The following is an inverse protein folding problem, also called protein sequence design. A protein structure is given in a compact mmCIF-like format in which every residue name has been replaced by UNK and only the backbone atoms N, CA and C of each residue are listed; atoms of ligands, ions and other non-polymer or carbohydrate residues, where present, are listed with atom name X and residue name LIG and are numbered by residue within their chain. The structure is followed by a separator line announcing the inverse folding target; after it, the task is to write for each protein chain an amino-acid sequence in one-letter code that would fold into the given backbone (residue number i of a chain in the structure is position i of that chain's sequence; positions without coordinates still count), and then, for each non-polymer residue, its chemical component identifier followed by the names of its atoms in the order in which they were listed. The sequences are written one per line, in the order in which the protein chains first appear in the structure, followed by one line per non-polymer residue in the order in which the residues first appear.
data_IF_772325099743
#
_entry.id   IF_772325099743
#
_cell.length_a   1.000
_cell.length_b   1.000
_cell.length_c   1.000
_cell.angle_alpha   90.00
_cell.angle_beta   90.00
_cell.angle_gamma   90.00
#
_symmetry.space_group_name_H-M   'P 1'
#
loop_
_entity.id
_entity.type
_entity.pdbx_description
1 polymer ?
#
# COMPACT_ATOMS: atom_id res chain seq x y z
N UNK A 1 -2.69 33.94 -0.31
CA UNK A 1 -2.78 32.29 -0.50
C UNK A 1 -2.52 32.08 -2.10
N UNK A 2 -0.95 32.11 -2.40
CA UNK A 2 -0.88 31.89 -3.66
C UNK A 2 -1.15 30.19 -3.65
N UNK A 3 -1.59 30.25 -4.96
CA UNK A 3 -2.32 29.04 -5.69
C UNK A 3 -1.23 27.88 -5.56
N UNK A 4 -1.30 26.77 -4.60
CA UNK A 4 -0.21 25.85 -5.02
C UNK A 4 -0.20 25.35 -6.21
N UNK A 5 0.82 24.70 -6.41
CA UNK A 5 0.82 24.65 -8.47
C UNK A 5 0.28 22.88 -7.93
N UNK A 6 -0.39 23.17 -9.29
CA UNK A 6 -1.19 21.94 -9.49
C UNK A 6 -0.35 20.40 -9.89
N UNK A 7 -0.74 19.79 -8.51
CA UNK A 7 0.96 18.59 -8.24
C UNK A 7 0.44 17.72 -9.73
N UNK A 8 1.27 17.90 -10.43
CA UNK A 8 0.95 16.86 -11.92
C UNK A 8 1.38 15.65 -10.98
N UNK A 9 -0.03 14.49 -10.54
CA UNK A 9 0.82 13.33 -9.95
C UNK A 9 0.74 12.19 -11.06
N UNK A 10 0.72 12.70 -12.86
CA UNK A 10 1.03 11.67 -13.81
C UNK A 10 2.40 11.74 -14.04
N UNK A 11 3.04 12.94 -13.69
CA UNK A 11 4.69 13.14 -14.54
C UNK A 11 5.42 14.08 -13.25
N UNK A 12 6.48 13.43 -13.28
CA UNK A 12 7.70 14.17 -12.70
C UNK A 12 8.34 15.28 -13.69
N UNK A 13 7.70 15.18 -14.73
CA UNK A 13 8.41 15.60 -15.91
C UNK A 13 8.12 17.30 -16.19
N UNK A 14 9.30 18.39 -15.96
CA UNK A 14 8.34 19.80 -16.59
C UNK A 14 8.62 19.21 -17.88
N UNK A 15 7.82 21.09 -18.62
CA UNK A 15 7.02 21.14 -19.30
C UNK A 15 7.58 20.91 -20.64
N UNK A 16 9.14 21.14 -20.69
CA UNK A 16 9.76 20.58 -21.75
C UNK A 16 9.40 18.78 -22.15
N UNK A 17 9.93 18.08 -20.86
CA UNK A 17 10.13 16.94 -20.71
C UNK A 17 8.65 16.04 -21.22
N UNK A 18 7.70 16.85 -20.68
CA UNK A 18 6.02 16.37 -20.45
C UNK A 18 5.87 16.59 -22.51
N UNK A 19 6.09 17.24 -23.05
CA UNK A 19 6.23 17.43 -24.60
C UNK A 19 6.89 16.70 -25.11
N UNK A 20 8.25 16.37 -24.70
CA UNK A 20 8.66 15.33 -25.27
C UNK A 20 8.18 13.92 -25.25
N UNK A 21 7.92 13.34 -24.24
CA UNK A 21 7.15 12.30 -23.38
C UNK A 21 5.71 11.94 -24.95
N UNK A 22 4.59 13.31 -24.67
CA UNK A 22 3.91 13.04 -25.60
C UNK A 22 4.19 12.83 -26.87
N UNK A 23 5.35 13.27 -27.28
CA UNK A 23 5.40 13.32 -29.07
C UNK A 23 5.96 12.12 -28.88
N UNK A 24 6.75 11.33 -28.06
CA UNK A 24 7.57 9.93 -28.35
C UNK A 24 6.18 9.20 -28.24
N UNK A 25 5.51 8.69 -27.32
CA UNK A 25 4.18 8.43 -27.24
C UNK A 25 2.97 8.34 -28.52
N UNK A 26 2.67 9.48 -29.04
CA UNK A 26 2.25 9.64 -30.73
C UNK A 26 2.88 8.97 -31.67
N UNK A 27 4.26 9.06 -31.78
CA UNK A 27 5.54 8.24 -32.44
C UNK A 27 5.22 6.97 -32.27
N UNK A 28 5.44 6.26 -31.05
CA UNK A 28 5.41 5.13 -31.02
C UNK A 28 3.87 4.30 -31.21
N UNK A 29 2.38 4.80 -30.97
CA UNK A 29 1.58 4.76 -31.75
C UNK A 29 1.56 4.37 -32.72
N UNK A 30 1.46 5.45 -33.21
CA UNK A 30 1.46 5.16 -34.99
C UNK A 30 2.57 4.26 -35.86
N UNK A 31 3.58 3.73 -35.00
CA UNK A 31 4.46 2.81 -35.30
C UNK A 31 3.54 1.48 -35.38
N UNK A 32 2.91 1.15 -34.08
CA UNK A 32 1.98 -0.03 -33.83
C UNK A 32 0.55 0.51 -34.34
N UNK A 33 0.37 0.45 -34.89
CA UNK A 33 -1.18 1.35 -36.23
C UNK A 33 -1.90 1.73 -35.40
N UNK A 34 -2.06 2.46 -34.33
CA UNK A 34 -2.44 2.86 -32.87
C UNK A 34 -3.47 1.60 -32.50
N UNK A 35 -3.12 0.32 -32.42
CA UNK A 35 -3.18 -1.14 -31.71
C UNK A 35 -3.48 -0.81 -30.01
N UNK A 36 -4.05 -1.70 -29.61
CA UNK A 36 -4.86 -1.57 -27.94
C UNK A 36 -3.07 -2.61 -27.18
N UNK A 37 -3.33 -1.69 -26.25
CA UNK A 37 -2.28 -2.44 -25.45
C UNK A 37 -2.95 -2.81 -23.69
N UNK A 38 -1.74 -3.54 -23.29
CA UNK A 38 -2.90 -3.97 -22.05
C UNK A 38 -2.50 -2.27 -21.43
N UNK A 39 -2.67 -1.98 -20.31
CA UNK A 39 -3.09 -0.49 -18.86
C UNK A 39 -1.55 -1.14 -18.60
N UNK A 40 -0.86 -1.88 -17.82
CA UNK A 40 0.07 -2.57 -17.54
C UNK A 40 1.42 -1.67 -18.75
N UNK A 41 1.18 -2.11 -19.66
CA UNK A 41 2.64 -1.57 -20.88
C UNK A 41 2.10 0.21 -21.01
N UNK A 42 0.53 0.09 -21.19
CA UNK A 42 0.88 1.94 -21.16
C UNK A 42 0.80 2.66 -19.68
N UNK A 43 0.65 2.17 -18.26
CA UNK A 43 1.34 2.59 -17.01
C UNK A 43 2.56 3.31 -17.04
N UNK A 44 3.26 1.76 -17.50
CA UNK A 44 4.56 1.68 -17.53
C UNK A 44 5.26 2.87 -18.68
N UNK A 45 5.14 2.99 -19.95
CA UNK A 45 5.78 3.90 -20.38
C UNK A 45 4.67 5.35 -20.27
N UNK A 46 4.04 5.95 -19.14
CA UNK A 46 3.47 6.99 -18.98
C UNK A 46 4.52 7.34 -17.88
N UNK A 47 4.74 6.75 -17.30
CA UNK A 47 5.93 7.07 -15.66
C UNK A 47 7.78 6.00 -15.70
N UNK A 48 7.48 6.31 -17.27
CA UNK A 48 9.22 6.35 -18.00
C UNK A 48 9.99 6.79 -17.90
N UNK A 49 11.28 6.68 -16.82
CA UNK A 49 12.20 7.53 -17.20
C UNK A 49 12.36 7.94 -19.22
N UNK A 50 12.67 8.65 -19.52
CA UNK A 50 12.59 9.30 -21.22
C UNK A 50 13.82 8.63 -22.07
N UNK A 51 15.27 8.54 -20.97
CA UNK A 51 15.94 8.15 -22.18
C UNK A 51 15.53 6.25 -22.88
N UNK A 52 15.36 5.45 -21.62
CA UNK A 52 14.45 4.13 -22.16
C UNK A 52 13.52 4.42 -23.21
N UNK A 53 12.17 5.46 -22.72
CA UNK A 53 11.55 5.70 -23.50
C UNK A 53 12.00 5.39 -24.93
N UNK A 54 12.87 6.59 -25.19
CA UNK A 54 13.40 7.09 -26.62
C UNK A 54 13.86 5.70 -27.14
N UNK A 55 14.73 4.83 -26.13
CA UNK A 55 15.31 3.57 -26.40
C UNK A 55 14.08 2.71 -26.95
N UNK A 56 12.88 2.45 -26.81
CA UNK A 56 12.30 1.73 -26.99
C UNK A 56 11.01 2.00 -28.34
N UNK A 57 10.82 3.32 -28.64
CA UNK A 57 10.60 3.79 -29.60
C UNK A 57 11.92 3.65 -30.91
N UNK A 58 12.89 3.95 -30.70
CA UNK A 58 13.93 3.57 -31.47
C UNK A 58 14.10 1.94 -31.76
N UNK A 59 14.14 1.20 -30.93
CA UNK A 59 13.72 -0.33 -31.39
C UNK A 59 12.31 -0.75 -31.72
N UNK A 60 11.34 0.10 -31.60
CA UNK A 60 10.12 -0.23 -32.40
C UNK A 60 10.03 0.81 -34.17
N UNK A 61 10.60 1.59 -34.02
CA UNK A 61 11.04 1.91 -35.52
C UNK A 61 11.59 0.67 -36.40
N UNK A 62 12.48 -0.23 -35.64
CA UNK A 62 13.31 -1.16 -36.19
C UNK A 62 12.36 -2.57 -36.76
N UNK A 63 11.85 -2.50 -35.54
CA UNK A 63 10.88 -3.79 -35.67
C UNK A 63 9.37 -3.49 -34.59
N UNK A 64 8.23 -3.36 -35.26
CA UNK A 64 7.07 -2.83 -34.82
C UNK A 64 6.73 -4.21 -33.42
N UNK A 65 7.18 -4.97 -33.67
CA UNK A 65 7.21 -6.44 -32.72
C UNK A 65 7.32 -6.14 -31.59
N UNK A 66 8.15 -5.38 -31.09
CA UNK A 66 8.83 -5.04 -30.07
C UNK A 66 7.67 -4.68 -29.07
N UNK A 67 6.95 -3.97 -28.87
CA UNK A 67 5.94 -3.27 -28.61
C UNK A 67 4.87 -4.35 -27.62
N UNK A 68 4.56 -5.23 -28.54
CA UNK A 68 4.03 -6.32 -28.71
C UNK A 68 4.51 -7.20 -27.35
N UNK A 69 5.87 -7.67 -27.83
CA UNK A 69 7.06 -8.62 -27.30
C UNK A 69 7.05 -7.73 -25.20
N UNK A 70 7.14 -6.65 -25.09
CA UNK A 70 7.48 -5.78 -23.99
C UNK A 70 6.19 -6.16 -23.14
N UNK A 71 4.37 -5.88 -23.67
CA UNK A 71 3.67 -6.21 -22.97
C UNK A 71 3.62 -7.31 -22.67
N UNK A 72 3.99 -8.54 -23.79
CA UNK A 72 3.49 -9.90 -23.29
C UNK A 72 4.82 -10.04 -21.75
N UNK A 73 5.92 -9.88 -21.89
CA UNK A 73 7.02 -10.00 -20.87
C UNK A 73 6.75 -8.84 -19.64
N UNK A 74 6.14 -8.10 -19.53
CA UNK A 74 5.46 -7.29 -18.61
C UNK A 74 4.34 -8.11 -17.83
N UNK A 75 3.65 -8.78 -18.45
CA UNK A 75 2.55 -9.80 -18.09
C UNK A 75 3.09 -10.74 -17.70
N UNK A 76 4.32 -11.63 -17.85
CA UNK A 76 4.63 -12.43 -17.44
C UNK A 76 5.50 -12.32 -16.36
N UNK A 77 5.86 -11.55 -16.63
CA UNK A 77 7.00 -11.02 -14.85
C UNK A 77 6.28 -11.27 -13.60
N UNK A 78 4.78 -10.66 -13.65
CA UNK A 78 4.04 -10.63 -12.47
C UNK A 78 4.45 -9.27 -11.79
N UNK A 79 4.93 -8.11 -12.26
CA UNK A 79 5.02 -7.20 -11.48
C UNK A 79 4.15 -6.59 -11.23
N UNK A 80 3.05 -6.53 -11.61
CA UNK A 80 2.00 -5.67 -11.56
C UNK A 80 1.05 -6.69 -10.13
N UNK A 81 1.04 -7.95 -10.23
CA UNK A 81 0.31 -8.53 -9.32
C UNK A 81 1.60 -8.72 -7.88
N UNK A 82 2.83 -8.57 -8.01
CA UNK A 82 3.53 -8.14 -7.17
C UNK A 82 2.99 -7.09 -6.17
N UNK A 83 3.26 -5.84 -7.04
CA UNK A 83 2.60 -4.41 -6.33
C UNK A 83 1.30 -4.48 -5.57
N UNK A 84 0.35 -4.86 -6.30
CA UNK A 84 -0.89 -5.29 -5.64
C UNK A 84 -1.04 -5.82 -4.10
N UNK A 85 -0.28 -6.59 -3.87
CA UNK A 85 -0.22 -7.82 -2.91
C UNK A 85 0.37 -7.12 -1.71
N UNK A 86 0.48 -6.10 -1.35
CA UNK A 86 0.85 -5.07 -0.21
C UNK A 86 0.43 -5.75 1.20
N UNK A 87 -1.31 -6.68 1.20
CA UNK A 87 -1.76 -6.70 2.39
C UNK A 87 -2.23 -8.09 2.65
N UNK A 88 -1.46 -9.56 1.31
CA UNK A 88 -2.51 -10.41 2.05
C UNK A 88 -1.54 -11.75 3.25
N UNK A 89 -0.74 -11.01 3.56
CA UNK A 89 0.31 -11.99 4.50
C UNK A 89 0.56 -12.28 6.15
N UNK A 90 -0.68 -11.14 6.52
CA UNK A 90 -0.94 -11.25 7.79
C UNK A 90 -1.29 -12.27 8.60
N UNK A 91 -1.64 -12.81 9.43
CA UNK A 91 -2.14 -14.26 9.82
C UNK A 91 -3.15 -13.95 10.70
N UNK A 92 -4.18 -14.90 9.81
CA UNK A 92 -6.00 -15.14 10.64
C UNK A 92 -5.23 -15.42 12.75
N UNK A 93 -5.71 -15.74 12.92
CA UNK A 93 -6.07 -16.55 14.30
C UNK A 93 -6.76 -17.60 14.22
N UNK A 94 -5.96 -18.55 14.07
CA UNK A 94 -6.00 -19.98 14.28
C UNK A 94 -7.27 -20.43 15.19
N UNK A 95 -8.11 -21.82 14.90
CA UNK A 95 -8.82 -22.31 15.94
C UNK A 95 -8.20 -23.32 16.61
N UNK A 96 -8.64 -23.56 17.99
CA UNK A 96 -8.18 -24.00 18.98
C UNK A 96 -7.50 -25.46 18.57
N UNK A 97 -6.43 -26.46 19.24
CA UNK A 97 -6.49 -27.88 18.85
C UNK A 97 -5.35 -28.12 19.99
N UNK A 98 -5.93 -29.09 20.91
CA UNK A 98 -5.08 -29.92 21.94
C UNK A 98 -3.93 -29.99 21.76
N UNK A 99 -3.20 -30.40 23.27
CA UNK A 99 -1.66 -30.31 23.59
C UNK A 99 -0.95 -31.55 23.76
N UNK A 100 -0.21 -32.11 22.69
CA UNK A 100 0.95 -32.98 22.98
C UNK A 100 2.17 -32.39 23.63
N UNK A 101 2.71 -33.60 24.62
CA UNK A 101 3.56 -33.41 25.45
C UNK A 101 4.91 -32.93 24.66
N UNK A 102 5.95 -31.85 25.12
CA UNK A 102 6.86 -31.04 25.09
C UNK A 102 7.82 -32.18 26.13
N UNK A 103 8.74 -32.36 25.86
CA UNK A 103 10.35 -32.85 26.55
C UNK A 103 11.23 -32.06 27.04
N UNK A 104 11.34 -31.61 28.45
CA UNK A 104 11.71 -30.35 29.52
C UNK A 104 13.31 -30.47 29.52
N UNK A 105 13.90 -30.88 28.32
CA UNK A 105 15.35 -30.75 28.15
C UNK A 105 15.96 -29.56 26.91
N UNK A 106 14.85 -29.35 26.12
CA UNK A 106 15.51 -28.29 25.40
C UNK A 106 14.90 -26.97 26.33
N UNK A 107 14.69 -26.97 27.31
CA UNK A 107 14.44 -25.50 27.82
C UNK A 107 15.51 -24.89 28.36
N UNK A 108 16.88 -25.71 28.70
CA UNK A 108 17.72 -25.22 29.49
C UNK A 108 19.29 -24.71 29.33
N UNK A 109 19.01 -24.46 27.56
CA UNK A 109 20.58 -24.37 27.43
C UNK A 109 19.88 -22.55 26.28
N UNK A 110 18.49 -22.27 26.71
CA UNK A 110 18.58 -20.80 26.41
C UNK A 110 19.03 -19.95 28.09
N UNK A 111 20.15 -19.40 27.80
CA UNK A 111 20.63 -17.87 28.58
C UNK A 111 21.75 -17.54 28.00
N UNK A 112 21.33 -16.24 27.35
CA UNK A 112 22.23 -15.15 27.10
C UNK A 112 22.75 -15.41 25.59
N UNK A 113 22.09 -14.88 24.80
CA UNK A 113 22.34 -14.42 23.58
C UNK A 113 21.44 -13.08 23.76
N UNK A 114 22.05 -11.94 23.68
CA UNK A 114 21.26 -10.59 23.34
C UNK A 114 20.07 -10.49 21.93
N UNK A 115 18.89 -10.90 22.71
CA UNK A 115 17.73 -11.35 21.99
C UNK A 115 17.59 -9.97 20.64
N UNK A 116 17.82 -10.17 19.36
CA UNK A 116 17.61 -8.52 18.68
C UNK A 116 16.17 -8.44 18.59
N UNK A 117 15.70 -7.61 18.92
CA UNK A 117 14.35 -7.12 18.24
C UNK A 117 13.77 -7.09 17.03
N UNK A 118 12.63 -7.46 17.15
CA UNK A 118 12.07 -8.16 15.63
C UNK A 118 11.96 -6.47 15.32
N UNK A 119 12.62 -6.19 13.49
CA UNK A 119 12.78 -5.10 12.82
C UNK A 119 11.68 -3.99 13.08
N UNK A 120 10.15 -4.73 12.89
CA UNK A 120 8.81 -4.27 13.29
C UNK A 120 8.84 -3.74 14.58
N UNK A 121 9.52 -3.82 15.54
CA UNK A 121 9.76 -3.71 17.11
C UNK A 121 10.16 -1.78 16.97
N UNK A 122 11.36 -1.97 16.08
CA UNK A 122 12.03 -0.38 15.85
C UNK A 122 11.50 0.11 14.89
N UNK A 123 10.50 -0.68 14.34
CA UNK A 123 10.09 1.03 13.45
C UNK A 123 8.91 1.26 14.19
N UNK A 124 7.98 0.46 15.29
CA UNK A 124 7.00 1.17 16.42
C UNK A 124 7.44 1.67 17.07
N UNK A 125 8.77 2.14 17.21
CA UNK A 125 9.77 2.15 18.64
C UNK A 125 10.03 3.86 17.87
N UNK A 126 10.47 3.84 16.59
CA UNK A 126 10.83 4.72 15.68
C UNK A 126 9.45 5.77 15.50
N UNK A 127 8.39 5.67 15.10
CA UNK A 127 7.37 5.88 14.51
C UNK A 127 6.45 6.26 15.76
N UNK A 128 7.07 5.63 17.26
CA UNK A 128 5.82 6.63 18.41
C UNK A 128 4.54 5.47 18.88
N UNK A 129 4.41 4.55 18.06
CA UNK A 129 2.94 3.84 18.16
C UNK A 129 1.98 4.33 16.82
N UNK A 130 2.52 5.06 16.57
CA UNK A 130 2.12 6.11 15.46
C UNK A 130 1.60 5.75 13.88
N UNK A 131 0.58 6.32 13.13
CA UNK A 131 0.71 6.18 11.88
C UNK A 131 1.43 7.54 11.62
N UNK A 132 2.35 7.33 10.17
CA UNK A 132 3.13 8.05 9.81
C UNK A 132 2.69 9.71 9.25
N UNK A 133 0.95 8.66 8.99
CA UNK A 133 0.67 9.43 7.85
C UNK A 133 -0.54 10.49 8.74
N UNK A 134 -1.78 9.83 9.16
CA UNK A 134 -2.52 10.38 10.29
C UNK A 134 -2.15 10.85 11.24
N UNK A 135 -1.35 10.65 12.13
CA UNK A 135 -0.73 10.72 13.36
C UNK A 135 -1.50 10.22 14.02
N UNK A 136 -2.48 9.31 13.75
CA UNK A 136 -3.37 8.39 14.57
C UNK A 136 -2.29 7.35 15.73
N UNK A 137 -3.00 7.22 16.79
CA UNK A 137 -2.37 6.09 17.95
C UNK A 137 -2.80 4.73 17.74
N UNK A 138 -2.82 3.74 18.48
CA UNK A 138 -3.35 2.25 18.14
C UNK A 138 -5.05 2.09 17.74
N UNK A 139 -5.16 1.87 17.30
CA UNK A 139 -4.44 0.23 16.58
C UNK A 139 -3.13 1.23 15.33
N UNK A 140 -2.43 0.42 15.07
CA UNK A 140 -0.95 0.15 14.27
C UNK A 140 -0.59 -0.97 13.31
N UNK A 141 -0.43 -0.95 12.14
CA UNK A 141 0.50 -2.07 11.69
C UNK A 141 1.50 -1.54 11.00
N UNK A 142 2.47 -2.36 11.11
CA UNK A 142 3.82 -2.03 10.42
C UNK A 142 3.53 -2.09 8.69
N UNK A 143 3.59 -1.95 8.05
CA UNK A 143 3.66 -1.22 6.53
C UNK A 143 4.63 -1.69 5.94
N UNK A 144 5.28 -2.52 4.76
CA UNK A 144 5.94 -2.23 3.89
C UNK A 144 5.81 -1.07 2.48
N UNK A 145 7.07 -0.59 2.15
CA UNK A 145 7.20 0.19 1.77
C UNK A 145 7.21 -0.23 0.45
N UNK A 146 8.59 -1.64 -0.10
CA UNK A 146 8.31 -2.34 -0.77
C UNK A 146 7.93 -3.69 -0.52
N UNK A 147 7.13 -4.02 -1.49
CA UNK A 147 6.28 -5.20 -1.50
C UNK A 147 7.14 -6.31 -0.90
N UNK A 148 6.82 -7.33 0.05
CA UNK A 148 7.09 -8.33 1.27
C UNK A 148 6.89 -9.57 0.35
N UNK A 149 5.81 -9.29 -0.57
CA UNK A 149 5.70 -10.33 -1.96
C UNK A 149 6.94 -10.42 -2.87
N UNK A 150 7.48 -9.70 -3.32
CA UNK A 150 9.07 -9.65 -4.05
C UNK A 150 10.61 -9.87 -3.02
N UNK A 151 10.51 -10.49 -1.54
CA UNK A 151 11.17 -10.72 -0.71
C UNK A 151 12.31 -12.17 -1.31
N UNK A 152 11.68 -12.45 -2.83
CA UNK A 152 12.84 -13.99 -3.19
C UNK A 152 13.09 -13.24 -4.14
N UNK A 153 12.86 -11.83 -4.58
CA UNK A 153 13.29 -11.65 -6.40
C UNK A 153 14.72 -11.17 -6.25
N UNK A 154 15.55 -11.38 -5.07
CA UNK A 154 17.06 -10.00 -5.03
C UNK A 154 17.59 -11.39 -5.27
N UNK A 155 17.83 -12.72 -5.06
CA UNK A 155 18.77 -13.90 -5.65
C UNK A 155 19.39 -13.55 -7.12
N UNK A 156 20.10 -13.88 -7.13
CA UNK A 156 20.99 -13.56 -8.69
C UNK A 156 20.42 -14.91 -9.59
N UNK A 157 19.61 -15.40 -9.22
CA UNK A 157 18.90 -16.86 -9.87
C UNK A 157 17.50 -16.38 -10.43
N UNK A 158 16.98 -15.39 -9.34
CA UNK A 158 15.82 -14.98 -9.37
C UNK A 158 15.84 -13.40 -10.39
N UNK A 159 16.96 -12.80 -10.67
CA UNK A 159 17.62 -11.77 -11.55
C UNK A 159 17.53 -12.17 -12.67
N UNK A 160 18.29 -13.40 -12.75
CA UNK A 160 18.70 -14.15 -13.88
C UNK A 160 17.57 -14.76 -15.29
N UNK A 161 16.41 -14.86 -14.71
CA UNK A 161 15.39 -15.19 -14.84
C UNK A 161 14.98 -14.05 -16.13
N UNK A 162 14.33 -14.76 -17.49
CA UNK A 162 14.29 -13.74 -18.21
C UNK A 162 13.29 -12.85 -18.08
N UNK A 163 11.69 -13.74 -17.35
CA UNK A 163 10.37 -12.31 -16.94
C UNK A 163 10.94 -12.22 -15.69
N UNK A 164 12.44 -11.23 -15.23
CA UNK A 164 12.65 -11.36 -13.94
C UNK A 164 11.89 -9.51 -13.94
N UNK A 165 10.89 -9.40 -12.68
CA UNK A 165 10.57 -8.49 -12.13
C UNK A 165 11.60 -7.25 -12.73
N UNK A 166 13.02 -7.20 -12.05
CA UNK A 166 13.85 -6.47 -12.14
C UNK A 166 14.58 -6.17 -13.89
N UNK A 167 14.38 -7.22 -14.61
CA UNK A 167 14.74 -6.55 -15.98
C UNK A 167 13.73 -5.81 -16.84
N UNK A 168 12.48 -6.48 -16.43
CA UNK A 168 11.31 -5.58 -17.01
C UNK A 168 11.64 -3.95 -16.62
N UNK A 169 11.79 -3.80 -14.85
CA UNK A 169 11.85 -2.49 -14.41
C UNK A 169 13.09 -1.54 -15.32
N UNK A 170 14.46 -2.52 -15.78
CA UNK A 170 14.98 -1.80 -16.41
C UNK A 170 14.80 -1.33 -18.29
N UNK A 171 13.86 -1.76 -18.19
CA UNK A 171 13.42 -1.73 -19.80
C UNK A 171 12.59 0.06 -19.39
N UNK A 172 12.07 -0.03 -18.33
CA UNK A 172 11.57 1.45 -18.48
C UNK A 172 12.12 2.29 -17.71
N UNK A 173 12.97 2.18 -16.66
CA UNK A 173 13.87 3.12 -15.66
C UNK A 173 14.74 3.24 -16.51
N UNK A 174 16.50 3.76 -16.05
CA UNK A 174 17.45 3.41 -16.47
C UNK A 174 17.77 2.63 -15.02
N UNK A 175 19.43 1.76 -16.15
CA UNK A 175 19.56 0.80 -14.76
C UNK A 175 20.02 0.83 -13.71
N UNK A 176 20.80 2.41 -13.41
CA UNK A 176 21.33 2.75 -12.49
C UNK A 176 20.02 3.19 -11.28
N UNK A 177 19.07 3.72 -11.89
CA UNK A 177 18.08 3.62 -10.82
C UNK A 177 17.20 2.64 -9.96
N UNK A 178 17.03 1.25 -10.91
CA UNK A 178 16.92 0.04 -10.70
C UNK A 178 17.48 -0.45 -10.29
N UNK A 179 19.16 -0.86 -9.99
CA UNK A 179 19.81 -0.78 -8.98
C UNK A 179 19.90 -0.15 -8.03
N UNK A 180 19.94 1.19 -7.46
CA UNK A 180 19.76 2.06 -6.30
C UNK A 180 18.68 1.56 -5.92
N UNK A 181 17.62 0.80 -5.78
CA UNK A 181 16.29 0.46 -5.64
C UNK A 181 16.63 -1.08 -5.31
N UNK A 182 17.32 -1.66 -6.11
CA UNK A 182 17.48 -3.33 -5.71
C UNK A 182 18.75 -3.53 -4.12
N UNK A 183 19.55 -2.70 -4.48
CA UNK A 183 20.55 -2.07 -3.28
C UNK A 183 19.39 -1.82 -1.92
N UNK A 184 18.70 -1.03 -2.33
CA UNK A 184 18.16 -0.13 -0.96
C UNK A 184 17.13 -1.66 -0.27
N UNK A 185 17.14 -2.91 -1.21
CA UNK A 185 16.01 -3.96 -0.26
C UNK A 185 17.05 -4.44 0.47
N UNK A 186 18.40 -4.35 0.39
CA UNK A 186 19.16 -5.44 1.07
C UNK A 186 18.69 -6.88 0.49
N UNK A 187 19.53 -8.33 1.84
CA UNK A 187 19.04 -8.92 1.85
C UNK A 187 17.66 -9.75 2.07
N UNK A 188 16.68 -8.92 3.21
CA UNK A 188 15.38 -9.08 3.36
C UNK A 188 14.55 -7.70 3.33
N UNK A 189 13.09 -7.88 3.12
CA UNK A 189 12.66 -7.05 2.59
C UNK A 189 12.10 -6.42 4.36
N UNK A 190 12.40 -6.90 5.27
CA UNK A 190 12.07 -6.75 7.03
C UNK A 190 13.44 -6.20 7.95
N UNK A 191 13.56 -4.73 7.13
CA UNK A 191 14.30 -3.43 7.22
C UNK A 191 13.26 -2.20 8.17
N UNK A 192 14.17 -1.52 8.69
CA UNK A 192 13.14 -0.30 9.40
C UNK A 192 13.49 0.44 7.91
N UNK A 193 14.48 0.59 7.53
CA UNK A 193 14.15 1.28 6.31
C UNK A 193 13.27 0.81 4.78
N UNK A 194 12.93 -0.29 5.09
CA UNK A 194 11.56 -0.48 4.19
C UNK A 194 10.32 -0.79 5.11
N UNK A 195 10.22 -0.18 6.64
CA UNK A 195 9.12 -0.17 6.93
C UNK A 195 8.56 1.22 7.52
N UNK A 196 7.51 1.85 7.55
CA UNK A 196 6.44 2.33 8.42
C UNK A 196 5.04 2.03 9.23
N UNK A 197 4.92 2.51 9.76
CA UNK A 197 3.99 2.55 11.01
C UNK A 197 2.57 3.26 10.47
N UNK A 198 1.43 2.56 9.68
CA UNK A 198 0.09 3.16 9.36
C UNK A 198 -1.18 2.75 10.15
N UNK A 199 -2.23 3.49 9.94
CA UNK A 199 -3.22 3.43 10.50
C UNK A 199 -3.88 1.87 9.62
N UNK A 200 -5.03 0.88 10.27
CA UNK A 200 -5.18 -0.36 9.62
C UNK A 200 -6.27 0.12 8.15
N UNK A 201 -7.08 1.30 8.27
CA UNK A 201 -7.35 1.46 6.85
C UNK A 201 -6.53 2.41 5.76
N UNK A 202 -5.39 3.17 6.51
CA UNK A 202 -4.16 3.97 5.40
C UNK A 202 -3.23 2.60 4.87
N UNK A 203 -3.20 1.18 5.72
CA UNK A 203 -2.13 0.25 5.36
C UNK A 203 -2.97 -0.42 4.21
N UNK A 204 -4.56 -0.47 4.85
CA UNK A 204 -5.69 -0.68 3.28
C UNK A 204 -5.35 0.03 2.26
N UNK A 205 -5.62 1.61 2.28
CA UNK A 205 -5.35 1.84 1.00
C UNK A 205 -3.83 2.12 0.10
N UNK A 206 -2.75 2.11 0.85
CA UNK A 206 -1.47 1.58 0.39
C UNK A 206 -1.05 0.75 -0.09
N UNK A 207 -2.27 -0.98 0.22
CA UNK A 207 -1.96 -1.96 -0.53
C UNK A 207 -2.87 -1.80 -1.93
N UNK A 208 -4.19 -1.07 -1.76
CA UNK A 208 -5.01 -0.99 -3.20
C UNK A 208 -4.14 0.08 -3.84
N UNK A 209 -3.21 0.83 -4.08
CA UNK A 209 -2.58 1.68 -4.38
C UNK A 209 -3.53 3.25 -4.67
N UNK A 210 -4.29 3.24 -3.55
CA UNK A 210 -5.12 4.93 -3.58
C UNK A 210 -4.01 5.68 -3.43
N UNK A 211 -3.11 5.57 -2.40
CA UNK A 211 -2.37 6.46 -1.81
C UNK A 211 -0.65 6.30 -2.90
N UNK A 212 0.29 7.10 -2.77
CA UNK A 212 1.39 6.89 -3.14
C UNK A 212 2.34 8.84 -2.22
N UNK A 213 3.73 7.96 -1.72
CA UNK A 213 4.49 8.94 -1.18
C UNK A 213 5.93 9.36 -1.65
N UNK A 214 5.88 10.40 -2.28
CA UNK A 214 7.11 11.09 -3.42
C UNK A 214 7.79 11.73 -2.11
N UNK A 215 8.95 11.60 -2.10
CA UNK A 215 10.43 11.98 -1.37
C UNK A 215 10.63 13.24 -1.67
N UNK A 216 10.72 13.99 -0.84
CA UNK A 216 10.97 15.58 -1.81
C UNK A 216 12.14 15.95 -0.90
N UNK A 217 12.64 15.65 0.10
CA UNK A 217 14.38 16.32 1.03
C UNK A 217 14.32 15.22 2.26
N UNK A 218 15.60 14.97 2.43
CA UNK A 218 16.46 14.81 4.06
C UNK A 218 16.55 15.63 4.40
N UNK A 219 16.95 15.92 5.85
CA UNK A 219 17.23 16.21 6.36
C UNK A 219 18.94 16.15 6.63
N UNK A 220 19.94 17.26 7.05
CA UNK A 220 21.51 17.20 6.74
C UNK A 220 22.01 15.83 7.92
N UNK A 221 21.38 16.13 9.21
CA UNK A 221 21.43 15.20 9.86
C UNK A 221 20.65 13.99 9.70
N UNK A 222 20.24 13.59 8.44
CA UNK A 222 18.96 12.03 8.63
C UNK A 222 18.13 12.04 9.78
N UNK A 223 17.64 12.86 10.64
CA UNK A 223 16.97 12.79 12.03
C UNK A 223 15.53 13.04 11.02
N UNK A 224 14.76 13.71 9.76
CA UNK A 224 13.62 14.30 9.57
C UNK A 224 13.99 13.64 8.04
N UNK A 225 12.33 13.14 7.37
CA UNK A 225 12.40 13.23 5.92
C UNK A 225 11.01 13.80 5.55
N UNK A 226 11.03 14.26 4.71
CA UNK A 226 9.59 14.84 4.17
C UNK A 226 9.14 14.34 2.71
N UNK A 227 7.70 13.99 3.09
CA UNK A 227 7.42 13.26 1.82
C UNK A 227 6.25 13.68 1.57
N UNK A 228 5.71 14.07 0.22
CA UNK A 228 4.29 14.63 -0.19
C UNK A 228 3.48 13.19 -0.73
N UNK A 229 2.44 13.75 0.09
CA UNK A 229 1.48 12.98 0.73
C UNK A 229 0.56 12.82 -1.28
N UNK A 230 0.34 11.73 -2.14
CA UNK A 230 -0.59 11.63 -3.20
C UNK A 230 -1.89 11.06 -3.21
N UNK A 231 -3.21 11.23 -3.33
CA UNK A 231 -3.97 10.79 -3.48
C UNK A 231 -3.72 10.10 -4.64
N UNK A 232 -3.99 8.71 -5.45
CA UNK A 232 -4.00 8.23 -6.73
C UNK A 232 -5.57 7.94 -7.06
N UNK A 233 -5.94 8.56 -8.31
CA UNK A 233 -7.43 8.44 -8.80
C UNK A 233 -7.36 6.82 -8.96
N UNK A 234 -9.02 6.94 -9.00
CA UNK A 234 -9.84 5.40 -9.99
C UNK A 234 -10.04 5.39 -11.00
N UNK A 235 -9.38 4.18 -11.23
CA UNK A 235 -8.82 3.59 -12.92
C UNK A 235 -9.40 2.27 -13.30
N UNK A 236 -11.01 2.65 -13.81
CA UNK A 236 -11.71 1.34 -14.08
C UNK A 236 -11.81 1.27 -15.27
N UNK A 237 -11.75 1.79 -16.04
CA UNK A 237 -12.37 1.79 -17.67
C UNK A 237 -11.23 2.62 -18.57
N UNK A 238 -10.84 1.81 -20.05
CA UNK A 238 -10.97 0.59 -20.35
C UNK A 238 -9.90 -0.30 -20.20
N UNK A 239 -10.09 -1.47 -20.20
CA UNK A 239 -9.15 -2.64 -19.92
C UNK A 239 -7.87 -2.79 -20.65
N UNK A 240 -7.71 -1.75 -21.90
CA UNK A 240 -6.73 -1.94 -23.15
C UNK A 240 -7.21 -0.27 -23.58
N UNK A 241 -5.71 0.30 -23.73
CA UNK A 241 -5.87 1.53 -24.31
C UNK A 241 -4.76 1.86 -25.65
N UNK A 242 -4.85 2.98 -26.16
CA UNK A 242 -3.60 3.30 -27.60
C UNK A 242 -2.53 3.70 -26.18
N UNK A 243 -1.44 3.78 -26.56
CA UNK A 243 -0.46 4.59 -26.29
C UNK A 243 -0.25 5.39 -25.77
N UNK A 244 -0.80 6.36 -26.81
CA UNK A 244 -0.74 8.01 -26.83
C UNK A 244 -1.87 8.03 -25.83
N UNK A 245 -2.66 7.82 -25.67
CA UNK A 245 -4.00 8.04 -24.96
C UNK A 245 -3.29 8.53 -23.65
N UNK A 246 -3.96 10.08 -23.13
CA UNK A 246 -3.86 10.48 -22.08
C UNK A 246 -4.41 10.00 -20.97
N UNK A 247 -3.66 9.97 -19.25
CA UNK A 247 -4.18 9.73 -18.39
C UNK A 247 -5.28 11.15 -17.99
N UNK A 248 -6.61 10.20 -18.20
CA UNK A 248 -7.78 11.10 -18.03
C UNK A 248 -8.84 10.48 -16.76
N UNK A 249 -8.30 11.12 -15.77
CA UNK A 249 -9.02 11.09 -14.27
C UNK A 249 -8.89 12.22 -13.67
N UNK A 250 -9.92 12.53 -12.74
CA UNK A 250 -10.12 13.91 -12.00
C UNK A 250 -9.12 14.40 -11.40
N UNK A 251 -8.79 14.89 -10.81
CA UNK A 251 -7.67 15.35 -9.82
C UNK A 251 -8.12 14.84 -8.37
N UNK A 252 -7.70 14.07 -8.03
CA UNK A 252 -8.24 13.39 -6.56
C UNK A 252 -7.38 14.85 -5.34
N UNK A 253 -7.71 15.35 -5.44
CA UNK A 253 -7.44 16.81 -3.90
C UNK A 253 -7.66 16.39 -2.67
N UNK A 254 -8.29 15.92 -2.11
CA UNK A 254 -8.94 15.82 -0.62
C UNK A 254 -9.64 14.15 -0.04
N UNK A 255 -10.63 13.85 -1.14
CA UNK A 255 -11.36 12.69 -1.07
C UNK A 255 -10.69 11.54 -1.87
N UNK A 256 -10.88 10.50 -2.23
CA UNK A 256 -10.72 9.57 -3.01
C UNK A 256 -12.33 8.97 -3.45
N UNK A 257 -12.80 9.58 -4.85
CA UNK A 257 -14.00 8.29 -4.82
C UNK A 257 -13.71 7.38 -5.76
N UNK A 258 -14.19 6.22 -6.12
CA UNK A 258 -13.86 5.25 -6.78
C UNK A 258 -15.59 5.25 -8.18
N UNK A 259 -15.33 4.54 -8.80
CA UNK A 259 -16.15 4.30 -10.11
C UNK A 259 -17.77 3.83 -9.59
N UNK A 260 -17.62 3.53 -8.59
CA UNK A 260 -18.93 2.59 -7.88
C UNK A 260 -19.30 3.91 -6.73
N UNK A 261 -19.10 5.07 -6.96
CA UNK A 261 -19.24 6.41 -5.51
C UNK A 261 -18.85 6.04 -4.32
N UNK A 262 -17.66 4.87 -3.81
CA UNK A 262 -17.39 5.08 -2.39
C UNK A 262 -16.14 6.00 -2.64
N UNK A 263 -16.31 6.99 -1.48
CA UNK A 263 -15.43 7.88 -0.88
C UNK A 263 -14.61 7.28 -0.05
N UNK A 264 -13.19 7.90 0.04
CA UNK A 264 -12.42 7.24 0.95
C UNK A 264 -11.37 8.50 1.27
N UNK A 265 -11.29 9.18 2.37
CA UNK A 265 -10.09 10.10 3.05
C UNK A 265 -9.35 9.96 3.83
N UNK A 266 -8.47 10.28 4.79
CA UNK A 266 -7.79 10.57 5.88
C UNK A 266 -7.57 11.67 6.53
N UNK A 267 -7.44 11.71 7.36
CA UNK A 267 -6.88 13.04 8.39
C UNK A 267 -6.14 12.55 9.13
N UNK A 268 -5.08 14.16 9.65
CA UNK A 268 -4.48 14.42 10.38
C UNK A 268 -5.05 14.66 12.00
N UNK A 269 -4.72 13.74 13.14
CA UNK A 269 -5.32 13.55 13.94
C UNK A 269 -4.66 14.75 14.94
N UNK A 270 -3.70 15.47 14.73
CA UNK A 270 -2.97 16.63 15.53
C UNK A 270 -3.52 17.82 14.76
N UNK A 271 -3.54 17.76 13.55
CA UNK A 271 -4.51 19.13 12.99
C UNK A 271 -5.63 19.38 12.71
N UNK A 272 -6.42 17.96 13.14
CA UNK A 272 -8.12 17.85 12.22
C UNK A 272 -7.92 17.93 11.12
N UNK A 273 -7.00 18.29 10.23
CA UNK A 273 -7.58 18.70 8.69
C UNK A 273 -7.46 16.67 7.63
N UNK A 274 -8.02 17.13 7.00
CA UNK A 274 -8.13 16.19 6.19
C UNK A 274 -6.84 16.10 5.19
N UNK A 275 -6.18 14.91 5.17
CA UNK A 275 -4.97 15.17 4.51
C UNK A 275 -5.13 14.90 2.83
N UNK A 276 -4.77 16.02 2.43
CA UNK A 276 -4.47 16.22 0.73
C UNK A 276 -3.46 15.72 0.10
N UNK A 277 -3.78 15.63 -1.08
CA UNK A 277 -3.05 15.72 -2.12
C UNK A 277 -1.74 16.99 -2.46
N UNK A 278 -0.68 16.52 -2.12
CA UNK A 278 0.35 17.83 -1.42
C UNK A 278 0.25 18.09 -0.12
N UNK A 279 -0.02 17.62 0.33
CA UNK A 279 0.18 17.68 2.28
C UNK A 279 1.64 17.09 2.31
N UNK A 280 2.40 17.54 2.93
CA UNK A 280 3.56 17.30 3.73
C UNK A 280 3.89 17.01 4.72
N UNK A 281 3.87 15.10 4.86
CA UNK A 281 4.08 14.60 5.71
C UNK A 281 5.78 14.57 5.98
N UNK A 282 6.49 14.59 7.66
CA UNK A 282 7.59 14.22 7.88
C UNK A 282 7.33 13.59 8.89
N UNK A 283 8.40 12.47 8.75
CA UNK A 283 8.82 11.11 8.70
C UNK A 283 10.04 11.46 9.95
N UNK A 284 10.29 11.13 11.12
CA UNK A 284 11.01 11.45 12.46
C UNK A 284 11.39 10.52 12.83
N UNK A 285 12.91 10.52 13.23
CA UNK A 285 13.52 9.82 14.16
C UNK A 285 14.31 10.45 14.99
N UNK A 286 14.55 9.68 16.35
CA UNK A 286 15.58 10.02 17.48
C UNK A 286 16.96 9.64 17.65
N UNK A 287 17.17 8.86 16.55
CA UNK A 287 18.15 8.22 16.44
C UNK A 287 18.52 7.71 14.94
N UNK A 288 18.98 8.21 14.10
CA UNK A 288 19.49 7.75 12.41
C UNK A 288 19.78 6.56 12.52
N UNK A 289 20.88 6.22 13.02
CA UNK A 289 21.48 5.06 13.35
C UNK A 289 20.76 3.53 13.78
N UNK A 290 20.07 3.63 14.63
CA UNK A 290 19.49 2.48 15.13
C UNK A 290 18.09 2.49 14.98
N UNK A 291 17.06 3.41 14.53
CA UNK A 291 16.31 3.61 14.03
C UNK A 291 15.87 4.52 12.66
N UNK A 292 16.35 3.88 11.83
CA UNK A 292 17.06 4.74 10.60
C UNK A 292 15.49 4.89 9.76
N UNK A 293 15.27 6.08 9.05
CA UNK A 293 13.92 6.57 8.57
C UNK A 293 14.27 5.46 7.31
N UNK A 294 13.01 5.65 6.57
CA UNK A 294 12.71 5.16 5.05
C UNK A 294 13.65 5.24 4.35
N UNK A 295 14.22 4.43 3.32
CA UNK A 295 14.89 4.60 2.36
C UNK A 295 14.71 5.24 1.52
N UNK A 296 15.67 6.38 0.77
CA UNK A 296 14.82 7.41 -0.37
C UNK A 296 14.65 6.37 -1.92
N UNK A 297 15.58 5.85 -1.73
CA UNK A 297 15.13 4.62 -3.30
C UNK A 297 14.24 4.04 -2.99
N UNK A 298 14.00 3.60 -1.68
CA UNK A 298 12.73 2.53 -1.41
C UNK A 298 11.53 3.23 -1.59
N UNK A 299 11.62 4.68 -1.43
CA UNK A 299 10.38 5.73 -1.12
C UNK A 299 10.38 5.82 -2.69
N UNK A 300 11.38 6.29 -3.70
CA UNK A 300 11.50 6.13 -5.05
C UNK A 300 10.86 4.97 -6.00
N UNK A 301 11.06 4.33 -5.67
CA UNK A 301 10.40 2.79 -5.70
C UNK A 301 8.90 2.61 -5.60
N UNK A 302 8.73 2.83 -4.46
CA UNK A 302 7.02 3.10 -3.80
C UNK A 302 6.30 3.52 -4.78
N UNK A 303 6.78 5.15 -5.01
CA UNK A 303 6.06 6.36 -5.86
C UNK A 303 6.01 5.73 -7.38
N UNK A 304 7.22 4.65 -7.68
CA UNK A 304 6.97 4.71 -9.48
C UNK A 304 5.79 3.19 -8.99
N UNK A 305 5.86 2.62 -8.64
CA UNK A 305 5.06 1.34 -8.47
C UNK A 305 3.63 1.41 -8.12
N UNK A 306 3.33 2.62 -6.95
CA UNK A 306 1.67 2.99 -6.49
C UNK A 306 1.38 3.77 -7.90
N UNK A 307 1.69 4.52 -8.57
CA UNK A 307 1.63 4.85 -9.69
C UNK A 307 0.63 4.39 -10.94
N UNK A 308 1.84 3.18 -11.18
CA UNK A 308 1.41 1.81 -12.06
C UNK A 308 0.50 1.21 -12.00
N UNK A 309 0.49 1.12 -10.85
CA UNK A 309 -0.41 0.28 -9.91
C UNK A 309 -1.91 1.07 -9.97
N UNK A 310 -2.12 1.76 -9.75
CA UNK A 310 -3.14 2.54 -9.80
C UNK A 310 -3.52 2.88 -11.25
N UNK A 311 -2.83 3.23 -12.09
CA UNK A 311 -3.22 3.68 -13.91
C UNK A 311 -3.31 1.93 -14.36
N UNK A 312 -2.42 1.03 -14.01
CA UNK A 312 -2.75 -0.22 -14.95
C UNK A 312 -4.25 -1.05 -13.92
N UNK A 313 -4.75 -0.23 -13.14
CA UNK A 313 -6.17 -0.24 -12.63
C UNK A 313 -6.73 -1.30 -12.14
N UNK A 314 -7.72 -1.69 -11.07
CA UNK A 314 -7.95 -2.32 -10.00
C UNK A 314 -8.64 -3.60 -9.96
N UNK A 315 -7.90 -4.69 -11.14
CA UNK A 315 -8.14 -5.99 -11.14
C UNK A 315 -8.09 -6.61 -9.88
N UNK A 316 -8.79 -6.60 -8.90
CA UNK A 316 -8.88 -7.50 -7.59
C UNK A 316 -8.40 -9.04 -8.17
N UNK A 317 -7.47 -9.38 -7.40
CA UNK A 317 -6.87 -10.49 -8.16
C UNK A 317 -7.98 -11.78 -7.30
N UNK A 318 -8.76 -13.04 -7.78
CA UNK A 318 -9.29 -13.34 -7.39
C UNK A 318 -8.70 -14.75 -5.85
N UNK A 319 -9.48 -14.92 -5.17
CA UNK A 319 -8.25 -15.36 -4.02
C UNK A 319 -7.75 -16.25 -4.62
N UNK A 320 -6.78 -17.04 -4.95
CA UNK A 320 -6.02 -17.93 -5.02
C UNK A 320 -5.29 -17.99 -3.48
N UNK A 321 -6.06 -19.25 -2.76
CA UNK A 321 -5.35 -19.98 -0.90
C UNK A 321 -4.15 -20.08 -1.82
N UNK A 322 -3.27 -19.77 -1.01
CA UNK A 322 -2.09 -20.25 -0.66
C UNK A 322 -1.75 -20.52 0.73
N UNK A 323 -1.43 -22.04 1.15
CA UNK A 323 -1.08 -22.46 2.34
C UNK A 323 0.34 -21.43 2.55
N UNK A 324 0.38 -20.82 3.69
CA UNK A 324 1.59 -20.10 4.47
C UNK A 324 1.70 -20.92 5.72
N UNK A 325 2.98 -21.32 5.47
CA UNK A 325 3.83 -22.24 6.51
C UNK A 325 4.01 -20.84 7.39
N UNK A 326 3.17 -20.88 8.27
CA UNK A 326 3.53 -20.33 9.71
C UNK A 326 4.81 -21.18 10.36
N UNK A 327 5.82 -20.81 10.66
CA UNK A 327 6.86 -21.28 11.90
C UNK A 327 6.72 -19.86 12.24
N UNK A 328 6.96 -20.15 14.26
CA UNK A 328 7.05 -18.90 14.79
C UNK A 328 6.24 -17.90 14.90
N UNK A 329 5.54 -18.19 16.57
CA UNK A 329 5.62 -17.01 17.35
C UNK A 329 4.51 -17.34 18.24
N UNK A 330 4.77 -18.39 19.46
CA UNK A 330 4.38 -18.67 20.94
C UNK A 330 4.82 -17.87 21.72
N UNK A 331 4.84 -16.69 22.22
CA UNK A 331 5.50 -16.31 23.51
C UNK A 331 4.41 -15.56 23.72
N UNK A 332 3.32 -15.29 24.45
CA UNK A 332 2.73 -14.72 25.07
C UNK A 332 2.57 -15.02 26.62
N UNK A 333 3.21 -14.55 27.67
CA UNK A 333 3.47 -14.63 29.34
C UNK A 333 2.36 -14.56 30.03
N UNK A 334 1.79 -15.64 31.00
CA UNK A 334 0.85 -15.65 32.20
C UNK A 334 1.16 -14.93 33.50
N UNK A 335 0.75 -14.09 33.28
CA UNK A 335 0.29 -12.89 34.79
C UNK A 335 -1.24 -13.52 35.05
N UNK A 336 -1.24 -14.17 36.25
CA UNK A 336 -2.09 -13.99 37.08
C UNK A 336 -1.77 -15.46 38.32
N UNK A 337 -0.97 -15.53 39.34
CA UNK A 337 -1.48 -15.86 40.21
C UNK A 337 -2.40 -16.01 41.07
N UNK A 338 -3.34 -16.93 41.42
CA UNK A 338 -3.50 -16.87 43.19
C UNK A 338 -4.65 -18.48 42.90
N UNK A 339 -4.42 -18.98 43.66
CA UNK A 339 -5.55 -20.30 44.38
C UNK A 339 -6.82 -19.97 44.75
N UNK A 340 -8.10 -19.85 44.14
CA UNK A 340 -8.81 -20.15 45.08
C UNK A 340 -10.10 -21.46 44.32
N UNK A 341 -10.12 -22.66 44.88
CA UNK A 341 -11.37 -23.38 44.82
C UNK A 341 -13.08 -22.97 45.05
N UNK A 342 -13.55 -23.37 43.95
CA UNK A 342 -15.10 -23.06 44.03
C UNK A 342 -15.83 -24.21 43.17
N UNK A 343 -16.42 -25.48 43.94
CA UNK A 343 -17.19 -25.97 43.59
C UNK A 343 -18.69 -25.76 43.12
N UNK A 344 -19.14 -26.11 42.51
CA UNK A 344 -21.07 -26.07 42.03
C UNK A 344 -21.32 -24.85 41.78
N UNK A 345 -22.11 -25.01 40.44
CA UNK A 345 -23.62 -24.97 40.49
C UNK A 345 -24.26 -25.60 39.13
N UNK A 346 -25.40 -26.27 39.06
CA UNK A 346 -25.90 -27.42 38.18
C UNK A 346 -26.70 -26.00 37.33
N UNK A 347 -27.08 -26.64 36.33
CA UNK A 347 -27.88 -25.89 35.41
C UNK A 347 -29.40 -27.14 35.72
N UNK A 348 -30.59 -26.27 35.84
CA UNK A 348 -31.85 -27.20 35.39
C UNK A 348 -32.11 -26.99 34.23
N UNK A 349 -32.90 -28.05 33.46
CA UNK A 349 -33.35 -27.76 32.60
C UNK A 349 -34.75 -27.21 32.23
N UNK A 350 -34.99 -26.91 30.91
CA UNK A 350 -36.96 -26.20 31.05
C UNK A 350 -38.21 -27.29 31.71
N UNK A 351 -39.73 -26.59 31.25
CA UNK A 351 -40.04 -27.80 31.02
C UNK A 351 -41.28 -26.76 30.05
N UNK A 352 -41.55 -27.70 29.07
CA UNK A 352 -43.04 -27.08 28.15
C UNK A 352 -44.40 -27.17 28.39
N UNK A 353 -45.01 -26.47 27.80
CA UNK A 353 -46.63 -26.51 27.43
C UNK A 353 -47.02 -26.00 28.63
N UNK A 354 -47.82 -24.85 28.40
CA UNK A 354 -49.43 -24.73 27.65
C UNK A 354 -50.06 -23.62 28.59
N UNK A 355 -51.15 -22.90 27.82
CA UNK A 355 -52.69 -22.67 28.19
C UNK A 355 -53.02 -21.88 29.17
N UNK A 356 -53.33 -20.07 28.53
CA UNK A 356 -54.43 -19.36 27.87
C UNK A 356 -54.61 -18.36 28.45
N UNK A 357 -55.17 -17.13 27.37
CA UNK A 357 -56.25 -16.58 27.73
C UNK A 357 -55.61 -14.65 27.91
N UNK A 358 -55.71 -14.12 26.48
CA UNK A 358 -56.15 -12.66 26.02
C UNK A 358 -55.15 -11.66 27.27
N UNK A 359 -54.19 -10.89 26.28
CA UNK A 359 -55.01 -9.43 26.25
C UNK A 359 -54.02 -9.00 25.15
N UNK A 360 -54.69 -7.85 24.79
CA UNK A 360 -53.70 -6.58 23.74
C UNK A 360 -52.89 -5.37 24.05
N UNK A 361 -51.85 -5.86 23.57
CA UNK A 361 -51.50 -4.39 22.85
C UNK A 361 -50.24 -4.17 22.05
N UNK A 362 -50.23 -3.43 21.10
CA UNK A 362 -49.37 -3.13 19.83
C UNK A 362 -48.59 -1.79 20.70
N UNK A 363 -47.78 -1.57 20.85
CA UNK A 363 -46.85 -0.12 20.74
C UNK A 363 -45.32 -0.60 20.06
N UNK A 364 -45.79 0.59 18.86
CA UNK A 364 -44.72 0.94 17.93
C UNK A 364 -44.34 2.37 18.91
N UNK A 365 -42.60 3.05 19.10
CA UNK A 365 -42.69 3.84 19.43
C UNK A 365 -41.10 4.47 18.34
N UNK A 366 -41.47 5.27 17.50
CA UNK A 366 -40.80 6.00 16.50
C UNK A 366 -39.73 6.77 17.20
N UNK A 367 -38.65 6.99 16.31
CA UNK A 367 -37.39 8.44 16.92
C UNK A 367 -38.20 9.29 16.65
N UNK A 368 -37.20 10.30 17.86
CA UNK A 368 -37.62 11.72 17.88
C UNK A 368 -36.32 12.26 16.73
N UNK A 369 -36.94 13.60 16.41
CA UNK A 369 -36.29 14.27 15.28
C UNK A 369 -36.24 16.05 16.50
N UNK A 370 -35.02 17.00 16.40
CA UNK A 370 -34.51 17.96 16.63
C UNK A 370 -34.51 18.64 15.74
N UNK A 371 -35.35 19.74 15.25
CA UNK A 371 -35.43 20.53 14.65
C UNK A 371 -34.48 22.37 14.93
N UNK A 372 -33.91 22.96 13.89
CA UNK A 372 -32.80 24.06 14.31
C UNK A 372 -34.17 25.37 13.92
N UNK A 373 -33.93 26.21 15.28
CA UNK A 373 -35.04 27.75 14.73
C UNK A 373 -33.72 28.28 13.48
N UNK A 374 -33.99 29.39 13.00
CA UNK A 374 -35.05 30.54 12.45
C UNK A 374 -34.98 31.73 12.71
N UNK A 375 -34.71 32.40 11.01
CA UNK A 375 -34.01 33.89 11.27
C UNK A 375 -35.22 34.34 10.02
N UNK A 376 -35.66 36.02 11.12
CA UNK A 376 -36.71 36.37 10.45
C UNK A 376 -36.14 37.57 9.18
N UNK A 377 -37.15 37.78 7.73
CA UNK A 377 -36.94 38.62 6.78
C UNK A 377 -37.33 39.99 7.32
N UNK A 378 -37.06 41.28 6.64
CA UNK A 378 -37.91 42.46 6.23
C UNK A 378 -37.14 42.88 5.24
N UNK A 379 -38.81 43.29 4.44
CA UNK A 379 -38.69 44.07 3.04
C UNK A 379 -38.67 45.89 3.66
N UNK A 380 -37.81 46.79 3.22
CA UNK A 380 -37.79 47.42 2.50
C UNK A 380 -36.48 48.38 2.18
#
# INVERSE_FOLDING_TARGET
MDPQPAVDMFSDDNEAERAERTSLLNELDGLVDSALFSRGLWACLRVADLGPLRRIVESARRNPVTVPGLDYSLQESNLLRHSKRLRHLQPRPSPVRQPDKVCLICLLKRRRDTREKPQSNLCRERDRNRCVITKSGEPVEVAHIFPFAMRGLQTEEARSQFYSPWKILKTFWSEEKVERWLNAIQATTETPKNLFCLAPHAHDYQGKAYLALKHLETSEDQTSSTVMFVWLPDFDTPKSLRLCTEPSAASVVQLREDSTGGVVGLWDVTTRLPISTGSRIVLETTDPVRLPLPDTDLLGLHWVLQRVAAMAGNVEPRDDIYDTDNEDDEMFSVWANDDSDLSDLYLPQEPTTSTTSNDKSKMVLDMNRCDPQGIPEYST
#
